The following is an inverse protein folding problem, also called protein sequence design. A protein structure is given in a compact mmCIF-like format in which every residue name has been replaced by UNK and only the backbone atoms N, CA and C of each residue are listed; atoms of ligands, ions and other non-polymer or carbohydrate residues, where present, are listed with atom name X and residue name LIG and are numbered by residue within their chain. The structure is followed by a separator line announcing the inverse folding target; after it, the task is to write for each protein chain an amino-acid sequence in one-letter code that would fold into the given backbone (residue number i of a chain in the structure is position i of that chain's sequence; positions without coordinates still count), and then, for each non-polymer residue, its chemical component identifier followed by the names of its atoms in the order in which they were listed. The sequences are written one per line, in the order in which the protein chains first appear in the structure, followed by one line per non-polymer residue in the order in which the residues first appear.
data_IF_239188454500
#
_entry.id   IF_239188454500
#
_cell.length_a   1.000
_cell.length_b   1.000
_cell.length_c   1.000
_cell.angle_alpha   90.00
_cell.angle_beta   90.00
_cell.angle_gamma   90.00
#
_symmetry.space_group_name_H-M   'P 1'
#
loop_
_entity.id
_entity.type
_entity.pdbx_description
1 polymer ?
#
# COMPACT_ATOMS: atom_id res chain seq x y z
N UNK A 1 -5.48 -16.58 -2.87
CA UNK A 1 -5.51 -15.24 -2.35
C UNK A 1 -6.31 -14.61 -3.36
N UNK A 2 -8.12 -14.83 -3.56
CA UNK A 2 -8.95 -14.55 -3.96
C UNK A 2 -9.36 -13.16 -3.28
N UNK A 3 -9.48 -12.50 -1.96
CA UNK A 3 -9.86 -10.94 -1.97
C UNK A 3 -8.51 -10.14 -2.04
N UNK A 4 -7.45 -10.41 -2.65
CA UNK A 4 -5.86 -9.27 -3.17
C UNK A 4 -6.63 -9.32 -4.24
N UNK A 5 -6.64 -10.36 -5.02
CA UNK A 5 -7.20 -10.19 -6.45
C UNK A 5 -8.28 -9.81 -7.27
N UNK A 6 -8.99 -9.62 -6.53
CA UNK A 6 -11.09 -9.49 -6.57
C UNK A 6 -10.78 -8.17 -6.96
N UNK A 7 -10.15 -7.09 -7.51
CA UNK A 7 -10.64 -6.08 -8.82
C UNK A 7 -9.20 -4.92 -7.99
N UNK A 8 -9.72 -4.10 -8.02
CA UNK A 8 -8.75 -2.85 -8.52
C UNK A 8 -8.62 -1.82 -6.66
N UNK A 9 -7.38 -2.03 -6.49
CA UNK A 9 -7.92 -1.20 -5.34
C UNK A 9 -7.12 0.41 -5.48
N UNK A 10 -7.62 0.90 -4.34
CA UNK A 10 -7.32 2.70 -4.35
C UNK A 10 -6.85 2.93 -2.91
N UNK A 11 -5.99 4.11 -2.98
CA UNK A 11 -5.79 4.83 -1.74
C UNK A 11 -7.04 5.34 -0.78
N UNK A 12 -7.10 4.94 0.55
CA UNK A 12 -8.28 5.23 1.11
C UNK A 12 -6.90 6.52 2.34
N UNK A 13 -6.17 6.20 2.88
CA UNK A 13 -5.99 6.93 4.19
C UNK A 13 -4.29 6.32 3.83
N UNK A 14 -3.68 7.13 5.25
CA UNK A 14 -2.47 6.69 5.30
C UNK A 14 -1.70 7.63 6.52
N UNK A 15 -0.86 7.08 7.60
CA UNK A 15 -0.31 7.89 8.65
C UNK A 15 0.27 7.25 9.66
N UNK A 16 0.45 7.77 10.69
CA UNK A 16 1.68 7.15 11.70
C UNK A 16 0.72 6.69 12.52
N UNK A 17 1.38 5.52 13.38
CA UNK A 17 0.69 5.17 14.50
C UNK A 17 1.91 4.97 15.53
N UNK A 18 1.29 5.50 16.62
CA UNK A 18 2.63 5.84 18.05
C UNK A 18 1.85 4.88 19.12
N UNK A 19 0.94 4.36 19.09
CA UNK A 19 0.40 3.23 20.07
C UNK A 19 0.53 1.73 19.33
N UNK A 20 0.93 1.32 18.38
CA UNK A 20 0.77 -0.13 17.87
C UNK A 20 -0.58 -0.79 17.73
N UNK A 21 -1.69 0.40 17.52
CA UNK A 21 -2.99 -0.42 17.64
C UNK A 21 -3.48 -0.04 16.04
N UNK A 22 -2.96 -0.12 15.05
CA UNK A 22 -2.67 -0.01 14.12
C UNK A 22 -3.95 0.85 13.47
N UNK A 23 -4.22 2.24 14.20
CA UNK A 23 -5.01 3.17 13.98
C UNK A 23 -4.01 4.57 13.89
N UNK A 24 -4.43 5.27 12.77
CA UNK A 24 -4.03 6.59 12.11
C UNK A 24 -3.96 7.52 13.55
N UNK A 25 -2.89 7.88 14.20
CA UNK A 25 -2.77 8.96 15.16
C UNK A 25 -2.64 10.27 14.42
N UNK A 26 -1.60 10.26 13.72
CA UNK A 26 -1.26 11.19 12.72
C UNK A 26 -1.21 11.15 11.49
N UNK A 27 -2.16 11.69 10.43
CA UNK A 27 -2.44 11.30 8.93
C UNK A 27 -1.13 12.14 8.24
N UNK A 28 -1.11 11.34 6.69
CA UNK A 28 0.52 11.63 6.35
C UNK A 28 -0.43 13.08 5.50
N UNK A 29 -0.14 14.06 5.89
CA UNK A 29 -0.55 15.11 5.33
C UNK A 29 0.61 15.41 4.16
N UNK A 30 1.35 14.77 4.16
CA UNK A 30 2.79 15.22 3.27
C UNK A 30 2.43 14.72 1.65
N UNK A 31 1.28 12.97 1.86
CA UNK A 31 1.23 12.70 0.67
C UNK A 31 0.31 13.46 -0.36
N UNK A 32 1.58 13.10 -1.98
CA UNK A 32 0.73 14.16 -3.25
C UNK A 32 0.10 13.59 -3.90
N UNK A 33 -0.89 14.73 -3.79
CA UNK A 33 -2.03 13.70 -4.90
C UNK A 33 -2.10 12.95 -6.05
N UNK A 34 -0.98 12.85 -6.56
CA UNK A 34 -0.56 12.12 -7.82
C UNK A 34 -0.60 10.97 -7.22
N UNK A 35 -0.01 10.83 -6.15
CA UNK A 35 -0.13 8.85 -5.21
C UNK A 35 -1.36 8.55 -4.63
N UNK A 36 -2.06 9.80 -4.25
CA UNK A 36 -3.43 8.90 -3.95
C UNK A 36 -4.01 8.84 -4.77
N UNK A 37 -4.00 9.28 -6.09
CA UNK A 37 -4.67 8.70 -7.66
C UNK A 37 -4.10 7.52 -7.84
N UNK A 38 -2.91 6.72 -7.79
CA UNK A 38 -3.26 5.53 -7.90
C UNK A 38 -4.01 4.73 -7.59
N UNK A 39 -4.27 3.91 -8.21
CA UNK A 39 -4.94 2.10 -8.12
C UNK A 39 -4.26 1.25 -8.50
N UNK A 40 -4.00 0.13 -7.72
CA UNK A 40 -3.20 -1.15 -8.07
C UNK A 40 -4.24 -2.24 -8.00
N UNK A 41 -4.09 -2.64 -9.50
CA UNK A 41 -4.57 -4.34 -9.06
C UNK A 41 -3.68 -5.69 -9.20
N UNK A 42 -4.28 -6.42 -8.36
CA UNK A 42 -3.29 -7.68 -7.75
C UNK A 42 -3.49 -8.44 -8.67
N UNK A 43 -2.68 -9.59 -9.66
CA UNK A 43 -3.43 -10.54 -10.10
C UNK A 43 -2.31 -11.61 -10.22
N UNK A 44 -3.22 -12.98 -9.59
CA UNK A 44 -2.65 -14.50 -9.53
C UNK A 44 -1.59 -14.82 -10.36
N UNK A 45 -0.94 -14.15 -11.44
CA UNK A 45 0.00 -14.51 -11.67
C UNK A 45 1.39 -13.67 -11.28
N UNK A 46 1.28 -13.08 -10.02
CA UNK A 46 2.17 -12.91 -9.33
C UNK A 46 2.57 -10.76 -10.04
N UNK A 47 1.88 -10.68 -11.03
CA UNK A 47 1.90 -9.21 -11.33
C UNK A 47 0.92 -7.95 -10.76
N UNK A 48 1.27 -6.99 -10.52
CA UNK A 48 0.25 -5.91 -9.91
C UNK A 48 0.70 -4.74 -11.17
N UNK A 49 -0.73 -4.33 -11.71
CA UNK A 49 -0.69 -3.39 -12.37
C UNK A 49 -1.03 -1.96 -11.85
N UNK A 50 -0.51 -0.84 -11.74
CA UNK A 50 -0.56 0.12 -11.11
C UNK A 50 -0.80 1.49 -12.23
N UNK A 51 -2.31 1.93 -12.05
CA UNK A 51 -2.39 3.49 -13.01
C UNK A 51 -2.15 4.00 -11.91
N UNK A 52 -1.45 5.41 -12.46
CA UNK A 52 -1.07 6.40 -12.26
C UNK A 52 -2.76 7.35 -11.98
N UNK A 53 -3.69 7.26 -12.15
CA UNK A 53 -5.03 7.60 -12.74
C UNK A 53 -4.80 8.68 -13.11
N UNK A 54 -5.83 10.27 -13.11
CA UNK A 54 -5.92 11.71 -13.58
C UNK A 54 -4.62 12.64 -13.32
N UNK A 55 -4.03 12.30 -12.37
CA UNK A 55 -3.05 13.15 -11.93
C UNK A 55 -1.31 12.06 -12.04
N UNK A 56 -0.32 12.62 -12.64
CA UNK A 56 0.66 11.74 -12.77
C UNK A 56 2.05 12.77 -12.09
N UNK A 57 2.84 11.85 -10.89
CA UNK A 57 3.76 12.59 -10.47
C UNK A 57 4.58 13.38 -11.33
N UNK A 58 4.95 12.41 -12.71
CA UNK A 58 5.35 12.75 -13.55
C UNK A 58 5.09 12.44 -15.05
N UNK A 59 4.60 13.97 -15.75
CA UNK A 59 4.15 13.45 -16.88
C UNK A 59 4.90 12.54 -17.96
N UNK A 60 6.00 12.65 -17.82
CA UNK A 60 7.14 11.66 -18.66
C UNK A 60 6.78 9.93 -18.62
N UNK A 61 5.86 9.75 -17.18
CA UNK A 61 6.17 8.56 -17.03
C UNK A 61 4.71 7.53 -17.60
N UNK A 62 4.71 6.21 -17.41
CA UNK A 62 3.48 5.91 -18.15
C UNK A 62 2.30 5.69 -17.37
N UNK A 63 1.08 6.16 -17.93
CA UNK A 63 -0.31 5.50 -17.28
C UNK A 63 -0.41 4.68 -16.49
N UNK A 64 0.28 3.52 -17.24
CA UNK A 64 0.33 2.06 -16.27
C UNK A 64 1.41 1.36 -16.12
N UNK A 65 1.86 0.62 -15.49
CA UNK A 65 3.25 -0.46 -15.21
C UNK A 65 2.47 -1.13 -14.42
N UNK A 66 3.76 -2.61 -14.87
CA UNK A 66 3.61 -3.81 -14.34
C UNK A 66 4.83 -4.09 -13.24
N UNK A 67 4.33 -4.49 -12.54
CA UNK A 67 5.67 -4.84 -11.44
C UNK A 67 5.16 -6.34 -10.94
N UNK A 68 5.99 -6.93 -10.58
CA UNK A 68 5.84 -8.03 -9.28
C UNK A 68 5.35 -8.27 -7.91
N UNK A 69 4.92 -8.57 -7.82
CA UNK A 69 3.75 -9.18 -5.89
C UNK A 69 4.21 -10.47 -5.79
N UNK A 70 4.44 -10.12 -4.17
CA UNK A 70 4.54 -11.22 -3.33
C UNK A 70 3.89 -11.13 -1.93
N UNK A 71 3.38 -12.11 -1.84
CA UNK A 71 2.84 -12.29 -0.44
C UNK A 71 2.88 -13.72 0.21
N UNK A 72 3.54 -13.43 1.63
CA UNK A 72 3.47 -14.51 2.29
C UNK A 72 2.93 -15.72 3.02
N UNK A 73 3.25 -17.07 3.95
CA UNK A 73 2.24 -17.59 4.19
C UNK A 73 2.04 -17.34 5.40
N UNK A 74 3.05 -16.34 6.17
CA UNK A 74 2.48 -16.21 7.82
C UNK A 74 1.43 -15.64 8.47
N UNK A 75 1.37 -15.66 9.44
CA UNK A 75 0.65 -14.79 10.22
C UNK A 75 0.74 -14.02 11.22
N UNK A 76 0.89 -12.66 10.94
CA UNK A 76 -0.18 -12.28 9.63
C UNK A 76 0.67 -12.17 8.68
N UNK A 77 0.14 -12.42 7.31
CA UNK A 77 1.29 -12.28 5.77
C UNK A 77 1.49 -10.69 5.60
N UNK A 78 2.94 -11.04 4.85
CA UNK A 78 3.95 -9.97 4.42
C UNK A 78 3.72 -9.99 3.13
N UNK A 79 3.22 -8.57 2.68
CA UNK A 79 3.30 -8.37 1.62
C UNK A 79 4.24 -7.71 0.81
N UNK A 80 4.87 -8.12 -0.51
CA UNK A 80 6.20 -7.51 -1.01
C UNK A 80 5.86 -7.08 -2.68
N UNK A 81 6.10 -6.14 -2.71
CA UNK A 81 6.05 -5.54 -4.51
C UNK A 81 7.21 -4.49 -4.56
N UNK A 82 7.89 -4.59 -6.39
CA UNK A 82 8.70 -3.21 -6.59
C UNK A 82 7.94 -2.14 -7.46
N UNK A 83 6.47 -2.49 -6.77
CA UNK A 83 5.80 -1.03 -7.30
C UNK A 83 5.94 0.10 -6.24
N UNK A 84 6.19 0.10 -5.39
CA UNK A 84 6.68 1.61 -4.07
C UNK A 84 7.57 0.87 -3.05
N UNK A 85 8.26 1.90 -2.73
CA UNK A 85 9.34 2.20 -2.57
C UNK A 85 9.06 1.22 -0.66
N UNK A 86 7.81 1.15 -0.28
CA UNK A 86 7.16 1.05 0.56
C UNK A 86 6.84 -0.37 0.84
N UNK A 87 6.78 -1.08 0.07
CA UNK A 87 6.19 -2.43 -0.36
C UNK A 87 7.92 -3.17 -0.56
N UNK A 88 9.06 -2.24 -1.45
CA UNK A 88 9.59 -3.08 -1.33
C UNK A 88 10.61 -3.85 -0.12
N UNK A 89 10.60 -3.62 1.17
CA UNK A 89 11.44 -4.01 2.27
C UNK A 89 10.00 -4.71 2.52
N UNK A 90 8.88 -5.05 2.20
CA UNK A 90 7.69 -5.81 2.88
C UNK A 90 7.03 -4.81 3.69
N UNK A 91 5.66 -4.88 3.44
CA UNK A 91 4.38 -4.49 4.42
C UNK A 91 3.75 -5.63 5.47
N UNK A 92 3.23 -5.58 6.43
CA UNK A 92 2.11 -6.63 7.19
C UNK A 92 0.77 -5.78 6.59
N UNK A 93 0.18 -7.17 6.62
CA UNK A 93 -1.58 -7.03 6.40
C UNK A 93 -1.77 -7.45 7.15
N UNK A 94 -2.47 -6.26 7.80
CA UNK A 94 -3.41 -6.00 9.36
C UNK A 94 -4.93 -6.26 9.13
N UNK A 95 -5.02 -5.92 7.93
CA UNK A 95 -6.57 -6.08 6.98
C UNK A 95 -6.80 -6.25 5.70
N UNK A 96 -7.46 -7.80 5.46
CA UNK A 96 -7.89 -7.96 3.96
C UNK A 96 -9.02 -8.04 4.28
N UNK A 97 -10.12 -7.70 3.70
CA UNK A 97 -11.70 -7.78 3.82
C UNK A 97 -11.94 -7.92 2.25
N UNK A 98 -13.20 -7.69 1.61
CA UNK A 98 -13.80 -7.11 0.70
C UNK A 98 -13.99 -6.27 0.22
N UNK A 99 -13.62 -5.49 1.06
CA UNK A 99 -13.78 -3.51 0.59
C UNK A 99 -12.56 -2.90 1.03
N UNK A 100 -11.41 -3.50 2.31
CA UNK A 100 -10.46 -3.08 2.81
C UNK A 100 -9.21 -3.73 2.74
N UNK A 101 -8.12 -3.26 2.59
CA UNK A 101 -6.51 -3.72 2.76
C UNK A 101 -6.08 -2.65 3.56
N UNK A 102 -5.69 -2.84 4.64
CA UNK A 102 -4.70 -2.19 5.55
C UNK A 102 -3.32 -2.98 5.81
N UNK A 103 -2.21 -2.18 5.46
CA UNK A 103 -0.89 -2.72 5.97
C UNK A 103 0.02 -1.61 6.24
N UNK A 104 0.60 -2.26 7.15
CA UNK A 104 1.92 -1.61 7.89
C UNK A 104 3.35 -1.90 7.66
N UNK A 105 3.87 -0.72 8.00
CA UNK A 105 5.62 -0.93 8.24
C UNK A 105 6.37 0.25 9.34
N UNK A 106 6.65 -1.38 10.09
CA UNK A 106 7.52 -0.40 11.41
C UNK A 106 8.74 0.11 10.48
N UNK A 107 9.01 1.53 11.41
CA UNK A 107 9.56 2.60 10.97
C UNK A 107 10.86 3.28 12.11
N UNK A 108 11.15 4.32 11.66
CA UNK A 108 11.68 5.44 12.87
C UNK A 108 11.72 6.42 12.35
N UNK A 109 11.13 7.51 13.20
CA UNK A 109 11.50 9.26 13.16
C UNK A 109 12.22 9.74 13.72
N UNK A 110 13.42 10.33 13.84
CA UNK A 110 14.05 11.32 14.81
C UNK A 110 14.68 10.21 16.45
N UNK A 111 14.84 8.80 15.81
CA UNK A 111 14.93 7.96 16.57
C UNK A 111 14.13 7.15 17.33
N UNK A 112 12.72 8.20 16.80
CA UNK A 112 11.63 6.98 17.80
C UNK A 112 10.56 6.07 16.64
N UNK A 113 10.52 4.66 17.22
CA UNK A 113 10.16 4.02 16.49
C UNK A 113 8.70 3.97 16.69
N UNK A 114 8.03 4.32 14.88
CA UNK A 114 6.75 4.49 14.85
C UNK A 114 6.01 2.97 13.67
N UNK A 115 4.73 3.41 13.49
CA UNK A 115 4.31 2.49 12.16
C UNK A 115 3.24 3.57 11.35
N UNK A 116 3.77 3.20 10.35
CA UNK A 116 3.31 3.71 9.24
C UNK A 116 2.28 2.48 8.76
N UNK A 117 0.80 3.35 8.70
CA UNK A 117 -0.39 2.42 8.28
C UNK A 117 -0.84 2.76 6.50
N UNK A 118 -0.87 2.11 5.58
CA UNK A 118 -1.40 2.61 4.39
C UNK A 118 -2.71 1.65 4.51
N UNK A 119 -3.77 2.42 4.14
CA UNK A 119 -5.13 1.47 3.80
C UNK A 119 -5.53 1.94 2.14
N UNK A 120 -6.15 1.22 1.74
CA UNK A 120 -6.74 0.53 0.72
C UNK A 120 -8.07 0.42 0.46
N UNK A 121 -9.08 0.59 -0.59
CA UNK A 121 -10.36 0.36 -0.74
C UNK A 121 -10.67 0.01 -2.00
N UNK A 122 -11.85 -0.64 -2.28
CA UNK A 122 -12.25 -0.48 -3.82
C UNK A 122 -12.73 0.37 -4.08
#
# INVERSE_FOLDING_TARGET
MTLMTQGVWKYDTSGFDLTGDNKIDYPDTLIQPCIKDNTYQFKMDSTVVVDQGATKCNNSDPQTATYSWSISNSTPPILRSNADSILTGGVTVSVLTSTQLQMYKDTSILGISVRYVLSLKH
#
